data_IF_420717318293
#
_entry.id   IF_420717318293
#
_cell.length_a   1.000
_cell.length_b   1.000
_cell.length_c   1.000
_cell.angle_alpha   90.00
_cell.angle_beta   90.00
_cell.angle_gamma   90.00
#
_symmetry.space_group_name_H-M   'P 1'
#
loop_
_entity.id
_entity.type
_entity.pdbx_description
1 polymer ?
#
# COMPACT_ATOMS: atom_id res chain seq x y z
N UNK A 1 3.14 -6.09 0.25
CA UNK A 1 3.45 -6.48 -0.70
C UNK A 1 2.09 -7.34 -0.88
N UNK A 2 1.00 -7.37 -2.37
CA UNK A 2 -0.20 -8.19 -2.43
C UNK A 2 0.28 -9.85 -2.67
N UNK A 3 1.50 -10.42 -3.25
CA UNK A 3 1.65 -11.24 -3.14
C UNK A 3 3.63 -11.39 -3.41
N UNK A 4 3.47 -12.63 -1.98
CA UNK A 4 5.28 -13.19 -1.49
C UNK A 4 5.56 -13.95 -0.98
N UNK A 5 6.37 -14.95 -1.60
CA UNK A 5 7.35 -14.57 -2.70
C UNK A 5 6.22 -14.29 -4.05
N UNK A 6 7.38 -13.45 -4.48
CA UNK A 6 6.71 -12.96 -5.93
C UNK A 6 7.28 -14.53 -6.76
N UNK A 7 6.56 -14.38 -7.90
CA UNK A 7 6.31 -15.88 -8.87
C UNK A 7 7.28 -14.91 -10.35
N UNK A 8 8.20 -15.98 -9.72
CA UNK A 8 9.56 -16.24 -11.04
C UNK A 8 9.34 -17.15 -12.35
N UNK A 9 9.36 -16.36 -13.22
CA UNK A 9 9.36 -17.09 -14.69
C UNK A 9 10.25 -18.72 -13.85
N UNK A 10 9.85 -19.88 -14.77
CA UNK A 10 10.38 -21.02 -14.11
C UNK A 10 9.42 -21.50 -12.99
N UNK A 11 8.82 -20.84 -12.37
CA UNK A 11 8.31 -21.38 -11.46
C UNK A 11 6.65 -22.42 -11.67
N UNK A 12 6.44 -23.40 -11.11
CA UNK A 12 5.78 -24.11 -11.22
C UNK A 12 4.00 -22.92 -11.35
N UNK A 13 3.96 -21.96 -10.52
CA UNK A 13 2.81 -21.07 -10.56
C UNK A 13 2.74 -19.88 -11.83
N UNK A 14 3.75 -19.90 -12.52
CA UNK A 14 3.66 -18.83 -13.78
C UNK A 14 3.18 -19.32 -14.90
N UNK A 15 2.51 -18.20 -15.13
CA UNK A 15 1.61 -18.44 -16.33
C UNK A 15 2.24 -17.20 -17.60
N UNK A 16 1.93 -17.24 -18.98
CA UNK A 16 3.03 -16.62 -19.71
C UNK A 16 2.26 -15.32 -20.14
N UNK A 17 1.02 -14.94 -19.41
CA UNK A 17 0.13 -13.94 -19.10
C UNK A 17 0.64 -12.63 -18.32
N UNK A 18 1.86 -12.90 -17.52
CA UNK A 18 2.37 -12.16 -17.02
C UNK A 18 3.13 -11.30 -17.47
N UNK A 19 3.36 -12.05 -18.39
CA UNK A 19 4.49 -10.54 -19.55
C UNK A 19 3.58 -9.74 -20.27
N UNK A 20 1.93 -10.22 -20.47
CA UNK A 20 1.26 -9.42 -20.85
C UNK A 20 1.20 -7.92 -20.21
N UNK A 21 2.17 -6.83 -21.23
CA UNK A 21 1.91 -5.50 -21.26
C UNK A 21 3.17 -5.26 -19.77
N UNK A 22 4.08 -6.55 -19.80
CA UNK A 22 5.18 -6.48 -18.85
C UNK A 22 4.16 -6.33 -17.11
N UNK A 23 3.02 -6.15 -16.94
CA UNK A 23 2.65 -5.70 -16.27
C UNK A 23 2.75 -6.62 -14.51
N UNK A 24 2.96 -8.02 -14.88
CA UNK A 24 2.82 -8.95 -13.38
C UNK A 24 4.39 -9.56 -13.85
N UNK A 25 5.64 -8.91 -14.01
CA UNK A 25 7.19 -9.32 -13.51
C UNK A 25 7.09 -9.14 -11.99
N UNK A 26 7.81 -10.08 -11.70
CA UNK A 26 7.98 -10.31 -10.12
C UNK A 26 8.28 -8.81 -9.63
N UNK A 27 7.63 -8.53 -8.29
CA UNK A 27 7.51 -7.35 -7.88
C UNK A 27 6.58 -6.28 -8.16
N UNK A 28 6.15 -6.42 -9.76
CA UNK A 28 4.79 -5.70 -10.12
C UNK A 28 3.54 -5.81 -10.24
N UNK A 29 2.69 -4.85 -10.37
CA UNK A 29 1.01 -4.78 -10.00
C UNK A 29 0.67 -5.94 -9.36
N UNK A 30 -0.12 -7.37 -9.72
CA UNK A 30 -0.47 -8.49 -9.10
C UNK A 30 0.75 -9.72 -8.56
N UNK A 31 1.74 -9.36 -9.01
CA UNK A 31 2.82 -10.40 -8.61
C UNK A 31 4.07 -9.79 -7.63
N UNK A 32 3.49 -9.04 -6.74
CA UNK A 32 4.23 -8.18 -5.31
C UNK A 32 4.36 -7.09 -5.34
N UNK A 33 3.48 -6.50 -6.10
CA UNK A 33 3.55 -4.87 -5.86
C UNK A 33 3.06 -4.45 -4.72
N UNK A 34 3.16 -3.21 -4.14
CA UNK A 34 2.24 -2.56 -2.96
C UNK A 34 1.58 -1.57 -3.86
N UNK A 35 0.00 -1.59 -2.90
CA UNK A 35 -1.60 -1.17 -3.07
C UNK A 35 -1.37 -0.50 -1.80
N UNK A 36 -1.53 0.81 -1.96
CA UNK A 36 -1.74 2.00 -0.82
C UNK A 36 -3.22 1.63 -0.16
N UNK A 37 -3.92 1.61 -1.45
CA UNK A 37 -5.18 0.83 -1.02
C UNK A 37 -5.54 -0.36 -0.22
N UNK A 38 -4.80 -1.31 -0.04
CA UNK A 38 -4.26 -2.08 0.90
C UNK A 38 -3.73 -1.82 2.41
N UNK A 39 -2.42 -0.98 2.13
CA UNK A 39 -2.17 -0.63 3.09
C UNK A 39 -2.88 0.42 3.83
N UNK A 40 -3.75 1.18 3.79
CA UNK A 40 -5.18 1.34 4.60
C UNK A 40 -5.82 0.58 5.11
N UNK A 41 -6.54 -0.35 4.64
CA UNK A 41 -7.17 -1.57 4.67
C UNK A 41 -6.14 -1.91 6.13
N UNK A 42 -4.51 -2.39 5.99
CA UNK A 42 -3.32 -2.98 7.11
C UNK A 42 -3.72 -2.25 8.01
N UNK A 43 -3.43 -0.76 7.88
CA UNK A 43 -3.22 0.12 9.08
C UNK A 43 -4.55 0.13 10.20
N UNK A 44 -5.90 -0.07 9.34
CA UNK A 44 -7.04 -0.11 10.34
C UNK A 44 -7.06 -1.32 10.82
N UNK A 45 -7.20 -1.99 10.40
CA UNK A 45 -6.28 -3.78 10.96
C UNK A 45 -5.90 -3.70 12.30
N UNK A 46 -4.76 -3.32 11.89
CA UNK A 46 -4.24 -3.79 13.13
C UNK A 46 -4.10 -2.80 14.11
N UNK A 47 -4.65 -1.52 13.91
CA UNK A 47 -5.34 -0.56 14.84
C UNK A 47 -6.48 -1.02 15.85
N UNK A 48 -7.65 -2.34 15.01
CA UNK A 48 -8.38 -2.86 15.67
C UNK A 48 -7.96 -3.79 16.36
N UNK A 49 -6.77 -4.25 16.18
CA UNK A 49 -5.84 -5.87 17.13
C UNK A 49 -5.52 -5.28 18.28
N UNK A 50 -5.83 -3.70 18.74
CA UNK A 50 -4.94 -3.25 19.78
C UNK A 50 -3.55 -3.15 19.50
N UNK A 51 -2.94 -2.42 18.44
CA UNK A 51 -1.59 -2.81 17.89
C UNK A 51 -1.75 -0.84 17.38
N UNK A 52 -1.91 -0.14 18.32
CA UNK A 52 -1.55 1.31 18.05
C UNK A 52 -0.17 2.47 17.31
N UNK A 53 0.63 1.02 18.00
CA UNK A 53 2.14 1.97 17.81
C UNK A 53 2.77 1.32 16.54
N UNK A 54 2.05 0.07 16.04
CA UNK A 54 2.76 -0.69 15.02
C UNK A 54 1.17 0.43 14.39
N UNK A 55 0.13 0.25 13.93
CA UNK A 55 -0.61 1.14 13.05
C UNK A 55 -0.33 2.65 12.86
N UNK A 56 0.26 3.62 13.43
CA UNK A 56 1.13 5.32 13.23
C UNK A 56 2.00 4.59 12.82
N UNK A 57 3.21 3.89 12.81
CA UNK A 57 3.85 3.41 12.11
C UNK A 57 3.73 3.28 10.16
N UNK A 58 3.04 2.30 10.44
CA UNK A 58 2.40 1.92 9.28
C UNK A 58 1.63 2.99 8.35
N UNK A 59 0.93 4.32 8.69
CA UNK A 59 0.32 4.96 8.51
C UNK A 59 1.50 5.82 8.20
N UNK A 60 2.46 6.27 8.85
CA UNK A 60 3.14 7.12 8.14
C UNK A 60 4.05 6.37 6.95
N UNK A 61 4.41 5.26 6.94
CA UNK A 61 4.65 4.21 5.78
C UNK A 61 3.74 4.75 4.50
N UNK A 62 2.67 4.32 4.75
CA UNK A 62 1.39 4.44 3.89
C UNK A 62 1.40 6.25 3.40
N UNK A 63 1.52 6.97 4.66
CA UNK A 63 2.03 8.27 3.97
C UNK A 63 2.49 9.15 2.82
N UNK A 64 3.74 8.51 3.32
CA UNK A 64 5.17 8.15 2.48
C UNK A 64 4.60 7.75 0.98
N UNK A 65 4.49 6.88 0.55
CA UNK A 65 3.88 5.78 -0.56
C UNK A 65 2.59 7.12 -0.94
N UNK A 66 1.73 7.36 -0.54
CA UNK A 66 1.18 8.12 -1.17
C UNK A 66 1.13 9.35 -1.43
N UNK A 67 1.82 10.26 -0.82
CA UNK A 67 2.51 11.14 -1.03
C UNK A 67 3.42 11.21 -2.47
N UNK A 68 4.55 10.06 -2.50
CA UNK A 68 5.04 9.87 -3.86
C UNK A 68 4.04 9.98 -5.34
N UNK A 69 4.82 10.31 -6.34
CA UNK A 69 3.88 10.32 -7.79
C UNK A 69 4.91 10.52 -9.01
N UNK A 70 4.33 10.51 -10.06
CA UNK A 70 5.29 10.28 -11.59
C UNK A 70 5.81 12.00 -11.55
N UNK A 71 4.28 12.94 -11.67
CA UNK A 71 5.05 14.02 -12.04
C UNK A 71 4.78 15.23 -10.63
N UNK A 72 3.60 14.47 -9.82
CA UNK A 72 3.41 15.27 -8.86
C UNK A 72 3.52 14.35 -7.24
N UNK A 73 3.67 15.09 -5.92
CA UNK A 73 3.40 14.47 -5.12
C UNK A 73 1.99 14.74 -4.33
N UNK A 74 1.59 13.68 -4.08
CA UNK A 74 -0.17 13.32 -3.40
C UNK A 74 -0.97 12.74 -4.93
N UNK A 75 -0.31 12.41 -5.94
CA UNK A 75 -0.44 11.19 -7.15
C UNK A 75 -1.20 10.36 -6.45
N UNK A 76 -1.41 9.82 -5.49
CA UNK A 76 -2.07 8.65 -5.15
C UNK A 76 -2.03 7.40 -5.86
N UNK A 77 -0.74 6.97 -6.75
CA UNK A 77 -0.58 6.30 -7.17
C UNK A 77 -1.34 4.91 -7.08
N UNK A 78 -1.93 4.13 -8.19
CA UNK A 78 -2.52 3.06 -7.91
C UNK A 78 -1.80 1.33 -7.66
N UNK A 79 -0.93 1.47 -7.57
CA UNK A 79 0.15 0.47 -7.26
C UNK A 79 2.26 1.23 -7.11
N UNK A 80 2.67 0.32 -6.39
CA UNK A 80 4.06 0.36 -6.70
C UNK A 80 4.93 -0.32 -6.46
N UNK A 81 5.94 -0.58 -6.89
CA UNK A 81 7.32 -1.49 -7.04
C UNK A 81 7.34 -2.32 -5.69
N UNK A 82 7.52 -3.39 -6.07
CA UNK A 82 7.53 -4.42 -4.73
C UNK A 82 8.30 -4.08 -3.96
N UNK A 83 9.64 -3.77 -4.61
CA UNK A 83 11.33 -3.46 -3.79
C UNK A 83 11.83 -1.82 -3.63
N UNK A 84 11.42 -1.67 -4.69
CA UNK A 84 12.39 -0.25 -4.56
C UNK A 84 10.88 1.23 -4.78
N UNK A 85 9.71 0.40 -4.06
CA UNK A 85 8.37 1.29 -3.75
C UNK A 85 8.02 2.40 -4.59
N UNK A 86 8.75 2.40 -5.61
CA UNK A 86 8.42 3.41 -7.10
C UNK A 86 6.84 3.75 -7.41
N UNK A 87 6.42 4.75 -7.94
CA UNK A 87 4.98 5.03 -8.25
C UNK A 87 4.98 4.26 -9.57
N UNK A 88 3.96 3.45 -9.64
CA UNK A 88 3.55 3.06 -10.76
C UNK A 88 1.70 2.55 -11.30
N UNK A 89 1.41 2.66 -12.29
CA UNK A 89 0.03 2.13 -12.56
C UNK A 89 -0.73 3.73 -12.67
N UNK A 90 -1.78 4.09 -12.59
CA UNK A 90 -2.80 5.38 -12.80
C UNK A 90 -2.12 6.18 -11.38
N UNK A 91 -2.35 7.47 -11.90
CA UNK A 91 -2.65 8.35 -10.80
C UNK A 91 -3.76 8.89 -10.38
N UNK A 92 -4.06 9.65 -9.22
CA UNK A 92 -5.37 9.77 -9.36
C UNK A 92 -6.61 8.76 -8.81
N UNK A 93 -5.94 7.74 -8.09
CA UNK A 93 -6.63 6.37 -7.92
C UNK A 93 -7.54 6.65 -6.75
N UNK A 94 -9.44 6.59 -6.81
CA UNK A 94 -9.55 7.11 -5.78
C UNK A 94 -9.75 5.97 -4.66
N UNK A 95 -9.74 4.81 -4.79
CA UNK A 95 -9.06 4.11 -3.69
C UNK A 95 -8.13 4.36 -2.79
N UNK A 96 -7.08 4.40 -3.26
CA UNK A 96 -5.94 4.92 -2.84
C UNK A 96 -5.75 5.79 -1.53
N UNK A 97 -6.46 6.97 -2.21
CA UNK A 97 -6.68 7.87 -1.40
C UNK A 97 -8.15 7.95 -0.38
N UNK A 98 -8.92 7.42 -0.84
CA UNK A 98 -10.20 7.02 0.16
C UNK A 98 -9.49 6.34 1.19
N UNK A 99 -9.01 5.42 1.10
CA UNK A 99 -8.58 4.10 2.17
C UNK A 99 -7.38 4.93 3.14
N UNK A 100 -6.69 5.83 2.52
CA UNK A 100 -5.24 6.49 3.07
C UNK A 100 -6.46 7.63 4.19
N UNK A 101 -7.43 7.78 3.28
CA UNK A 101 -7.96 9.26 4.54
C UNK A 101 -8.43 8.34 5.77
N UNK A 102 -9.23 7.86 5.00
CA UNK A 102 -10.63 6.59 6.29
C UNK A 102 -9.11 6.02 7.13
N UNK A 103 -8.10 5.78 6.78
CA UNK A 103 -7.28 4.92 7.67
C UNK A 103 -6.69 6.64 8.83
N UNK A 104 -6.32 7.56 8.21
CA UNK A 104 -6.14 8.84 9.24
C UNK A 104 -7.55 8.98 10.09
N UNK A 105 -8.25 8.89 9.45
CA UNK A 105 -9.80 8.70 10.13
C UNK A 105 -9.83 7.91 11.57
N UNK A 106 -9.39 6.81 11.43
CA UNK A 106 -9.89 5.28 12.22
C UNK A 106 -8.68 5.62 13.13
N UNK A 107 -7.14 5.94 12.87
CA UNK A 107 -6.31 6.60 13.49
C UNK A 107 -6.80 7.89 14.26
N UNK A 108 -7.71 8.39 14.54
CA UNK A 108 -8.29 9.57 14.80
C UNK A 108 -7.69 9.21 16.44
N UNK A 109 -6.66 9.50 17.04
CA UNK A 109 -6.00 9.54 18.37
C UNK A 109 -6.90 9.92 19.31
N UNK A 110 -7.67 9.51 20.32
CA UNK A 110 -8.47 10.31 21.08
C UNK A 110 -7.75 11.07 21.92
N UNK A 111 -7.94 12.43 22.07
CA UNK A 111 -7.50 13.37 22.81
C UNK A 111 -7.42 12.79 24.31
N UNK A 112 -8.69 12.79 24.62
CA UNK A 112 -8.91 11.80 25.86
C UNK A 112 -8.48 10.56 26.18
N UNK A 113 -7.51 9.78 25.29
CA UNK A 113 -7.00 8.89 25.73
C UNK A 113 -5.61 9.11 26.15
N UNK A 114 -5.57 10.18 26.42
CA UNK A 114 -3.80 10.68 26.71
C UNK A 114 -3.58 11.42 27.88
N UNK A 115 -4.88 11.08 28.77
CA UNK A 115 -4.82 11.56 30.21
C UNK A 115 -4.71 10.25 31.00
N UNK A 116 -4.16 8.92 30.49
CA UNK A 116 -3.86 8.14 31.50
C UNK A 116 -2.07 7.93 31.41
N UNK A 117 -1.34 8.53 30.77
CA UNK A 117 0.02 8.39 30.48
C UNK A 117 0.87 9.29 31.94
#
# INVERSE_FOLDING_TARGET
>A
RNCYPPIHAGDPEWRDYFTVNLLNLPNHYHNGGVWPFIGGLWVRYIHKLGLPDIARRELVNLAELCSQGVAARWEFNEWHHGVTGRPMGKAYQAWSAASFIKACHDLHLDPESIEHL
#
